data_IF_204680654621
#
_entry.id   IF_204680654621
#
_cell.length_a   1.000
_cell.length_b   1.000
_cell.length_c   1.000
_cell.angle_alpha   90.00
_cell.angle_beta   90.00
_cell.angle_gamma   90.00
#
_symmetry.space_group_name_H-M   'P 1'
#
loop_
_entity.id
_entity.type
_entity.pdbx_description
1 polymer ?
#
# COMPACT_ATOMS: atom_id res chain seq x y z
N UNK A 1 -1.48 -22.47 -6.76
CA UNK A 1 -0.98 -21.75 -5.84
C UNK A 1 -0.51 -22.49 -4.69
N UNK A 2 0.77 -22.53 -4.05
CA UNK A 2 1.30 -23.14 -3.15
C UNK A 2 0.31 -22.94 -1.99
N UNK A 3 0.12 -24.23 -1.35
CA UNK A 3 -1.05 -24.92 -0.08
C UNK A 3 0.18 -24.96 1.12
N UNK A 4 -0.47 -23.84 1.73
CA UNK A 4 0.38 -24.56 3.71
C UNK A 4 0.79 -25.60 3.49
N UNK A 5 1.87 -26.58 4.03
CA UNK A 5 1.65 -28.24 4.44
C UNK A 5 1.12 -28.45 5.62
N UNK A 6 -0.04 -29.34 5.35
CA UNK A 6 -1.06 -29.80 6.75
C UNK A 6 -2.23 -28.51 6.77
N UNK A 7 -2.10 -27.70 5.97
CA UNK A 7 -3.53 -26.94 6.27
C UNK A 7 -4.13 -26.68 4.68
N UNK A 8 -5.77 -26.72 4.07
CA UNK A 8 -6.19 -26.27 2.85
C UNK A 8 -6.24 -24.82 2.60
N UNK A 9 -4.80 -24.22 2.97
CA UNK A 9 -4.81 -22.87 2.75
C UNK A 9 -3.80 -22.19 1.62
N UNK A 10 -4.28 -21.79 0.94
CA UNK A 10 -3.18 -20.99 -0.17
C UNK A 10 -1.96 -19.74 0.87
N UNK A 11 -0.91 -20.46 0.52
CA UNK A 11 0.28 -19.46 0.94
C UNK A 11 0.24 -18.07 0.34
N UNK A 12 0.37 -16.80 1.35
CA UNK A 12 0.19 -15.68 1.06
C UNK A 12 1.64 -15.18 0.40
N UNK A 13 1.58 -14.88 -0.41
CA UNK A 13 2.68 -14.36 -1.48
C UNK A 13 2.65 -12.83 -2.11
N UNK A 14 4.02 -12.21 -2.40
CA UNK A 14 4.02 -11.23 -2.94
C UNK A 14 2.74 -10.77 -4.17
N UNK A 15 2.83 -11.69 -4.72
CA UNK A 15 2.06 -11.74 -5.75
C UNK A 15 0.21 -11.93 -5.09
N UNK A 16 -0.41 -12.10 -4.54
CA UNK A 16 -1.50 -12.42 -4.15
C UNK A 16 -1.43 -10.82 -2.78
N UNK A 17 -0.53 -10.60 -2.36
CA UNK A 17 -0.40 -9.21 -2.09
C UNK A 17 -1.07 -7.82 -3.27
N UNK A 18 -0.26 -8.01 -4.04
CA UNK A 18 -0.50 -6.90 -5.30
C UNK A 18 -1.55 -7.49 -6.38
N UNK A 19 -2.10 -8.63 -6.16
CA UNK A 19 -3.51 -8.84 -6.74
C UNK A 19 -4.63 -8.17 -6.07
N UNK A 20 -4.31 -8.48 -4.94
CA UNK A 20 -5.42 -7.42 -3.69
C UNK A 20 -5.57 -6.18 -3.81
N UNK A 21 -4.07 -5.77 -4.31
CA UNK A 21 -4.00 -4.21 -3.79
C UNK A 21 -4.22 -3.39 -5.13
N UNK A 22 -3.95 -4.41 -6.70
CA UNK A 22 -4.52 -4.35 -7.70
C UNK A 22 -6.27 -4.13 -8.28
N UNK A 23 -7.20 -4.69 -6.99
CA UNK A 23 -8.30 -5.05 -7.70
C UNK A 23 -9.12 -3.23 -6.73
N UNK A 24 -8.12 -2.75 -6.16
CA UNK A 24 -8.90 -1.84 -5.12
C UNK A 24 -7.78 0.11 -6.42
N UNK A 25 -6.71 -0.65 -6.55
CA UNK A 25 -6.15 0.99 -6.70
C UNK A 25 -5.79 0.88 -8.46
N UNK A 26 -6.03 -0.32 -9.01
CA UNK A 26 -5.05 -0.77 -10.55
C UNK A 26 -3.95 -0.98 -10.47
N UNK A 27 -3.65 -1.81 -11.51
CA UNK A 27 -2.48 -2.86 -11.51
C UNK A 27 -1.48 -1.86 -11.47
N UNK A 28 -1.22 -0.63 -12.09
CA UNK A 28 -0.54 0.27 -12.03
C UNK A 28 0.13 0.50 -10.54
N UNK A 29 -0.40 1.02 -9.96
CA UNK A 29 -0.39 1.95 -8.37
C UNK A 29 -0.13 0.62 -7.78
N UNK A 30 -0.95 -0.35 -8.02
CA UNK A 30 -0.67 -1.49 -6.80
C UNK A 30 0.62 -2.07 -6.49
N UNK A 31 1.47 -2.21 -8.16
CA UNK A 31 2.83 -2.77 -8.13
C UNK A 31 3.55 -1.86 -7.90
N UNK A 32 3.79 0.42 -8.34
CA UNK A 32 4.36 0.72 -7.60
C UNK A 32 4.26 1.05 -6.15
N UNK A 33 3.26 1.10 -5.24
CA UNK A 33 3.24 0.96 -4.22
C UNK A 33 3.78 -0.46 -3.37
N UNK A 34 3.84 -1.78 -3.77
CA UNK A 34 4.79 -2.86 -3.59
C UNK A 34 6.12 -2.70 -3.96
N UNK A 35 6.66 -2.21 -4.96
CA UNK A 35 8.23 -2.30 -5.42
C UNK A 35 8.71 -0.91 -4.43
N UNK A 36 7.89 -0.06 -3.98
CA UNK A 36 8.91 1.06 -3.86
C UNK A 36 8.61 0.94 -2.51
N UNK A 37 7.98 0.28 -1.20
CA UNK A 37 7.55 -0.35 0.06
C UNK A 37 8.76 -1.54 0.12
N UNK A 38 8.99 -2.02 -0.58
CA UNK A 38 9.93 -3.50 -0.83
C UNK A 38 10.88 -2.78 -0.67
N UNK A 39 11.59 -1.86 -1.61
CA UNK A 39 12.80 -0.87 -1.86
C UNK A 39 12.89 -0.40 -0.74
N UNK A 40 12.26 0.18 -0.15
CA UNK A 40 12.64 1.14 1.19
C UNK A 40 13.00 -0.29 2.26
N UNK A 41 12.19 -1.15 2.41
CA UNK A 41 12.65 -1.96 3.71
C UNK A 41 13.99 -3.38 3.25
N UNK A 42 14.00 -2.56 2.00
CA UNK A 42 15.58 -3.36 1.54
C UNK A 42 15.08 -4.81 1.17
N UNK A 43 14.06 -5.54 0.91
CA UNK A 43 13.74 -6.38 0.23
C UNK A 43 14.07 -6.95 -1.09
N UNK A 44 14.94 -7.50 -1.09
CA UNK A 44 15.42 -8.28 -2.89
C UNK A 44 14.07 -9.11 -3.19
N UNK A 45 13.62 -9.81 -2.62
CA UNK A 45 12.54 -10.63 -3.29
C UNK A 45 11.64 -11.01 -2.01
N UNK A 46 10.25 -10.28 -1.39
CA UNK A 46 9.66 -10.38 -0.27
C UNK A 46 9.36 -12.02 -0.79
N UNK A 47 10.32 -13.23 -0.09
CA UNK A 47 9.94 -14.42 -0.54
C UNK A 47 9.48 -15.44 0.54
N UNK A 48 9.66 -14.61 1.76
CA UNK A 48 9.51 -15.07 3.24
C UNK A 48 8.25 -14.87 3.75
N UNK A 49 7.27 -15.33 4.64
CA UNK A 49 6.31 -14.58 5.32
C UNK A 49 6.69 -13.68 6.08
N UNK A 50 7.99 -13.65 6.61
CA UNK A 50 8.47 -12.36 7.34
C UNK A 50 8.43 -11.06 7.03
N UNK A 51 9.04 -11.06 5.28
CA UNK A 51 9.09 -10.42 4.66
C UNK A 51 7.61 -9.89 4.56
N UNK A 52 6.81 -10.59 3.83
CA UNK A 52 5.26 -10.32 3.72
C UNK A 52 5.19 -9.47 4.63
N UNK A 53 4.96 -9.96 6.09
CA UNK A 53 4.33 -9.33 7.40
C UNK A 53 4.99 -7.56 7.34
N UNK A 54 6.52 -7.86 7.23
CA UNK A 54 7.03 -6.49 7.56
C UNK A 54 6.45 -5.73 5.99
N UNK A 55 6.76 -5.91 5.37
CA UNK A 55 5.80 -5.40 3.73
C UNK A 55 4.90 -4.58 3.81
N UNK A 56 3.42 -5.60 4.36
CA UNK A 56 2.08 -5.65 4.58
C UNK A 56 2.19 -4.40 5.99
N UNK A 57 2.87 -4.26 7.05
CA UNK A 57 3.01 -3.23 8.19
C UNK A 57 3.37 -1.92 7.45
N UNK A 58 4.44 -1.66 6.95
CA UNK A 58 4.88 -0.58 5.96
C UNK A 58 4.00 -0.13 5.03
N UNK A 59 3.10 -1.00 4.57
CA UNK A 59 1.53 -0.62 4.17
C UNK A 59 0.95 0.18 4.82
N UNK A 60 0.60 0.00 5.56
CA UNK A 60 -0.32 0.34 6.73
C UNK A 60 0.46 1.06 7.27
N UNK A 61 1.14 1.41 7.66
CA UNK A 61 2.19 3.12 7.97
C UNK A 61 2.00 4.06 6.79
N UNK A 62 2.23 3.55 5.83
CA UNK A 62 2.16 4.20 4.39
C UNK A 62 0.92 5.15 4.19
N UNK A 63 -0.19 4.12 4.28
CA UNK A 63 -1.57 4.29 4.16
C UNK A 63 -2.11 5.43 5.42
N UNK A 64 -1.75 5.25 6.43
CA UNK A 64 -2.09 5.91 8.05
C UNK A 64 -1.54 7.32 7.62
N UNK A 65 0.01 7.56 6.99
CA UNK A 65 0.41 8.68 6.84
C UNK A 65 -0.05 9.70 6.07
N UNK A 66 -0.75 9.11 4.47
CA UNK A 66 -0.65 9.20 3.60
C UNK A 66 -2.33 9.74 3.26
N UNK A 67 -3.31 9.25 4.23
CA UNK A 67 -4.69 9.70 4.63
C UNK A 67 -4.64 11.00 5.20
N UNK A 68 -4.06 10.87 6.59
CA UNK A 68 -3.55 12.15 7.29
C UNK A 68 -3.46 13.17 6.95
N UNK A 69 -2.20 13.62 6.04
CA UNK A 69 -1.39 13.73 4.92
C UNK A 69 -2.28 14.87 4.18
N UNK A 70 -2.70 14.33 3.32
CA UNK A 70 -3.52 14.33 2.23
C UNK A 70 -5.13 15.02 2.68
N UNK A 71 -5.26 14.63 3.83
CA UNK A 71 -6.76 15.19 4.70
C UNK A 71 -6.18 16.62 4.74
N UNK A 72 -5.03 17.04 5.54
CA UNK A 72 -4.36 18.63 5.90
C UNK A 72 -4.05 19.23 4.57
N UNK A 73 -3.74 18.63 3.50
CA UNK A 73 -3.27 19.76 2.33
C UNK A 73 -4.67 19.80 1.69
N UNK A 74 -5.97 18.83 1.76
CA UNK A 74 -7.14 19.22 1.09
C UNK A 74 -7.60 19.89 1.50
N UNK A 75 -8.00 20.23 3.25
CA UNK A 75 -8.32 21.57 4.45
C UNK A 75 -7.97 23.31 3.25
N UNK A 76 -6.30 23.06 3.02
CA UNK A 76 -5.92 24.00 2.71
C UNK A 76 -6.13 24.71 1.43
N UNK A 77 -6.24 23.66 0.85
CA UNK A 77 -6.71 24.11 -1.12
C UNK A 77 -8.18 24.28 -0.63
N UNK A 78 -9.15 24.01 0.08
CA UNK A 78 -10.70 24.38 0.33
C UNK A 78 -10.51 26.04 0.66
N UNK A 79 -9.49 25.75 1.95
CA UNK A 79 -9.78 27.46 2.43
C UNK A 79 -9.03 28.59 1.51
N UNK A 80 -7.83 28.03 0.54
CA UNK A 80 -7.40 28.90 -0.28
C UNK A 80 -8.19 29.18 -1.08
N UNK A 81 -9.57 28.05 -1.97
CA UNK A 81 -10.45 28.16 -2.83
C UNK A 81 -11.40 29.16 -2.43
N UNK A 82 -12.36 29.15 -1.04
CA UNK A 82 -12.92 29.84 -0.38
C UNK A 82 -12.63 31.24 -0.59
N UNK A 83 -11.33 31.53 0.25
CA UNK A 83 -11.24 32.90 0.24
C UNK A 83 -11.07 33.43 -1.20
N UNK A 84 -10.59 32.78 -2.31
CA UNK A 84 -10.55 33.65 -3.56
C UNK A 84 -11.82 33.67 -4.39
N UNK A 85 -13.16 32.60 -3.82
CA UNK A 85 -14.54 32.98 -4.52
C UNK A 85 -14.99 34.37 -4.08
N UNK A 86 -14.34 34.76 -2.94
CA UNK A 86 -15.11 35.81 -2.29
C UNK A 86 -14.41 37.50 -2.83
N UNK A 87 -13.14 37.16 -4.22
CA UNK A 87 -13.04 38.22 -4.44
C UNK A 87 -13.13 38.50 -5.94
#
# INVERSE_FOLDING_TARGET
>A
MPTVPGYDLDQPTQASLTAALSAQLGPETARALVDLTAKKLRLTRSGTTDDLVRLTEELMTIGDVLRVTARSEKIRAVTYRALHQNV
#
